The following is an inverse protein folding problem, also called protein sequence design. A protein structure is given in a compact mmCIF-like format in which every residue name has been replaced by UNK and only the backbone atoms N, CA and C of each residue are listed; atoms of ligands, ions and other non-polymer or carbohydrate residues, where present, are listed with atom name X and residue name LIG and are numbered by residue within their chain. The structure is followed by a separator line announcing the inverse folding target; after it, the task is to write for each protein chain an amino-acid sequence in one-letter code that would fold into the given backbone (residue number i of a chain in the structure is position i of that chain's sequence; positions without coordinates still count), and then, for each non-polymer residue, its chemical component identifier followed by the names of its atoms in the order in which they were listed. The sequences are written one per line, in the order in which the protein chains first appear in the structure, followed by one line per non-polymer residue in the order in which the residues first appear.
data_IF_145722419693
#
_entry.id   IF_145722419693
#
_cell.length_a   1.000
_cell.length_b   1.000
_cell.length_c   1.000
_cell.angle_alpha   90.00
_cell.angle_beta   90.00
_cell.angle_gamma   90.00
#
_symmetry.space_group_name_H-M   'P 1'
#
loop_
_entity.id
_entity.type
_entity.pdbx_description
1 polymer ?
#
# COMPACT_ATOMS: atom_id res chain seq x y z
N UNK A 1 6.70 -4.08 -22.15
CA UNK A 1 7.42 -4.94 -21.39
C UNK A 1 7.07 -6.22 -20.53
N UNK A 2 8.10 -6.67 -20.36
CA UNK A 2 7.57 -7.84 -19.13
C UNK A 2 7.89 -7.42 -17.84
N UNK A 3 6.54 -7.44 -17.03
CA UNK A 3 6.73 -7.09 -15.48
C UNK A 3 6.47 -7.83 -14.24
N UNK A 4 7.18 -8.40 -13.59
CA UNK A 4 6.87 -9.02 -12.29
C UNK A 4 6.37 -8.34 -11.19
N UNK A 5 5.23 -8.75 -11.08
CA UNK A 5 4.51 -8.29 -9.71
C UNK A 5 4.47 -9.17 -8.98
N UNK A 6 5.55 -8.65 -8.26
CA UNK A 6 5.37 -9.77 -6.57
C UNK A 6 4.43 -9.38 -5.49
N UNK A 7 3.80 -10.19 -4.94
CA UNK A 7 2.46 -10.23 -4.13
C UNK A 7 1.48 -9.83 -5.11
N UNK A 8 1.26 -10.27 -6.74
CA UNK A 8 0.47 -10.53 -7.71
C UNK A 8 -1.32 -10.79 -7.52
N UNK A 9 -1.45 -11.70 -6.46
CA UNK A 9 -2.30 -12.17 -5.88
C UNK A 9 -3.22 -11.75 -4.63
N UNK A 10 -2.27 -10.32 -4.09
CA UNK A 10 -2.75 -9.44 -3.19
C UNK A 10 -3.69 -8.83 -3.51
N UNK A 11 -4.34 -7.83 -2.12
CA UNK A 11 -4.85 -7.32 -3.05
C UNK A 11 -4.90 -5.57 -3.94
N UNK A 12 -3.90 -5.44 -3.66
CA UNK A 12 -2.88 -4.20 -4.21
C UNK A 12 -2.52 -5.07 -6.07
N UNK A 13 -1.77 -5.57 -5.69
CA UNK A 13 -0.59 -6.30 -6.96
C UNK A 13 -1.77 -7.10 -7.68
N UNK A 14 -2.82 -7.46 -7.40
CA UNK A 14 -4.21 -8.08 -8.43
C UNK A 14 -4.26 -6.73 -9.62
N UNK A 15 -4.68 -5.45 -8.82
CA UNK A 15 -5.03 -4.22 -9.54
C UNK A 15 -4.14 -3.88 -10.45
N UNK A 16 -2.75 -3.92 -9.79
CA UNK A 16 -1.77 -3.46 -10.68
C UNK A 16 -1.02 -4.19 -11.83
N UNK A 17 -1.29 -5.83 -11.46
CA UNK A 17 -1.42 -6.58 -12.67
C UNK A 17 -2.60 -7.01 -13.57
N UNK A 18 -3.76 -5.91 -12.93
CA UNK A 18 -4.74 -6.23 -13.98
C UNK A 18 -4.52 -5.05 -14.92
N UNK A 19 -4.40 -3.51 -14.39
CA UNK A 19 -4.23 -2.53 -15.47
C UNK A 19 -2.78 -2.62 -15.80
N UNK A 20 -1.80 -3.41 -16.00
CA UNK A 20 -0.43 -3.42 -16.91
C UNK A 20 -1.09 -4.20 -17.62
N UNK A 21 -1.89 -5.77 -17.24
CA UNK A 21 -2.38 -6.51 -18.52
C UNK A 21 -3.38 -5.56 -19.64
N UNK A 22 -3.83 -4.77 -18.94
CA UNK A 22 -5.10 -3.81 -19.73
C UNK A 22 -4.31 -3.04 -21.12
N UNK A 23 -2.83 -2.65 -20.41
CA UNK A 23 -1.86 -1.66 -21.32
C UNK A 23 -1.24 -2.87 -21.86
N UNK A 24 -1.67 -4.14 -22.49
CA UNK A 24 -0.37 -5.03 -23.26
C UNK A 24 0.34 -5.30 -22.53
N UNK A 25 1.23 -5.16 -21.30
CA UNK A 25 1.89 -5.72 -21.23
C UNK A 25 2.10 -7.15 -20.40
N UNK A 26 3.32 -8.16 -20.95
CA UNK A 26 3.53 -9.21 -20.04
C UNK A 26 3.99 -9.25 -18.84
N UNK A 27 2.96 -9.68 -18.52
CA UNK A 27 2.82 -9.90 -16.52
C UNK A 27 3.09 -10.99 -15.65
N UNK A 28 3.89 -11.12 -15.09
CA UNK A 28 4.29 -12.13 -14.45
C UNK A 28 4.07 -12.15 -12.80
N UNK A 29 3.83 -13.30 -12.61
CA UNK A 29 3.38 -12.85 -10.69
C UNK A 29 3.73 -13.72 -9.55
N UNK A 30 4.54 -13.02 -9.04
CA UNK A 30 4.98 -13.78 -7.90
C UNK A 30 3.73 -13.95 -6.76
N UNK A 31 4.43 -15.17 -6.55
CA UNK A 31 3.43 -15.76 -5.61
C UNK A 31 3.90 -16.88 -4.41
N UNK A 32 3.75 -17.11 -2.77
CA UNK A 32 4.09 -17.92 -2.55
C UNK A 32 3.79 -19.39 -2.83
N UNK A 33 2.81 -19.75 -3.38
CA UNK A 33 1.91 -20.77 -4.10
C UNK A 33 1.26 -20.49 -5.52
N UNK A 34 1.93 -20.84 -5.82
CA UNK A 34 1.61 -20.58 -7.52
C UNK A 34 0.54 -21.29 -8.21
N UNK A 35 0.59 -22.27 -7.58
CA UNK A 35 -0.88 -23.37 -7.84
C UNK A 35 -1.99 -22.91 -7.24
N UNK A 36 -1.98 -22.43 -5.64
CA UNK A 36 -3.23 -22.26 -5.09
C UNK A 36 -3.61 -20.43 -5.66
N UNK A 37 -2.62 -20.01 -6.30
CA UNK A 37 -2.71 -18.74 -6.76
C UNK A 37 -3.30 -18.78 -8.22
N UNK A 38 -3.33 -19.72 -8.89
CA UNK A 38 -4.28 -19.60 -9.68
C UNK A 38 -5.36 -20.43 -10.24
N UNK A 39 -5.94 -20.73 -8.90
CA UNK A 39 -7.13 -20.61 -8.96
C UNK A 39 -8.53 -19.76 -8.07
N UNK A 40 -7.24 -18.97 -7.93
CA UNK A 40 -7.56 -18.06 -6.65
C UNK A 40 -8.14 -16.20 -7.85
N UNK A 41 -7.14 -16.41 -8.83
CA UNK A 41 -6.74 -15.10 -9.89
C UNK A 41 -7.81 -15.08 -10.39
N UNK A 42 -8.67 -13.58 -10.81
CA UNK A 42 -9.56 -13.61 -11.58
C UNK A 42 -9.31 -13.66 -13.25
N UNK A 43 -10.47 -14.08 -14.07
CA UNK A 43 -10.32 -14.90 -14.92
C UNK A 43 -9.62 -14.38 -15.99
N UNK A 44 -9.19 -12.71 -15.58
CA UNK A 44 -8.30 -11.68 -16.74
C UNK A 44 -7.08 -12.00 -16.41
N UNK A 45 -6.59 -13.06 -15.19
CA UNK A 45 -5.02 -13.39 -14.62
C UNK A 45 -4.38 -14.59 -14.97
N UNK A 46 -5.71 -15.24 -14.95
CA UNK A 46 -5.25 -16.90 -15.26
C UNK A 46 -4.32 -17.57 -15.89
N UNK A 47 -3.84 -16.81 -16.86
CA UNK A 47 -3.22 -16.48 -18.17
C UNK A 47 -1.61 -16.21 -18.02
N UNK A 48 -1.44 -15.42 -16.83
CA UNK A 48 -0.45 -15.48 -16.22
C UNK A 48 0.50 -16.14 -16.34
N UNK A 49 1.63 -16.02 -16.33
CA UNK A 49 3.01 -16.78 -15.66
C UNK A 49 3.47 -16.35 -14.32
N UNK A 50 3.20 -17.65 -13.71
CA UNK A 50 3.50 -17.42 -12.25
C UNK A 50 4.79 -17.78 -11.55
N UNK A 51 5.11 -17.52 -11.03
CA UNK A 51 6.74 -17.63 -10.15
C UNK A 51 6.36 -18.12 -8.67
N UNK A 52 7.55 -18.64 -8.06
CA UNK A 52 7.55 -18.82 -6.73
C UNK A 52 8.18 -17.81 -6.06
N UNK A 53 7.52 -17.23 -5.15
CA UNK A 53 8.37 -15.87 -4.48
C UNK A 53 8.31 -16.20 -3.01
N UNK A 54 8.91 -16.06 -2.20
CA UNK A 54 9.13 -15.98 -0.66
C UNK A 54 10.03 -15.30 -0.04
N UNK A 55 9.95 -13.53 0.27
CA UNK A 55 10.75 -12.98 0.06
C UNK A 55 11.26 -13.26 1.78
N UNK A 56 10.88 -13.99 2.85
CA UNK A 56 11.40 -14.17 3.72
C UNK A 56 12.82 -15.28 3.36
N UNK A 57 12.92 -15.39 2.34
CA UNK A 57 14.16 -16.19 2.23
C UNK A 57 14.87 -15.75 0.97
N UNK A 58 14.34 -14.30 0.33
CA UNK A 58 14.98 -13.93 -0.69
C UNK A 58 15.77 -12.59 -0.13
N UNK A 59 16.78 -12.95 1.09
CA UNK A 59 17.76 -11.57 1.46
C UNK A 59 18.99 -11.57 1.12
N UNK A 60 19.30 -11.99 0.02
CA UNK A 60 20.69 -12.19 -0.36
C UNK A 60 20.07 -11.50 -2.17
N UNK A 61 21.46 -10.25 -2.59
CA UNK A 61 20.99 -10.50 -4.58
C UNK A 61 20.84 -11.89 -4.82
N UNK A 62 21.82 -12.70 -4.49
CA UNK A 62 21.81 -13.99 -5.57
C UNK A 62 20.75 -14.77 -5.77
N UNK A 63 20.17 -15.01 -4.88
CA UNK A 63 18.42 -15.47 -4.78
C UNK A 63 17.45 -14.87 -5.70
N UNK A 64 17.57 -13.52 -6.23
CA UNK A 64 16.71 -13.04 -6.92
C UNK A 64 16.36 -13.47 -8.27
N UNK A 65 18.11 -13.97 -8.76
CA UNK A 65 18.46 -14.24 -10.13
C UNK A 65 17.26 -14.79 -10.97
N UNK A 66 16.93 -16.10 -10.87
CA UNK A 66 16.37 -16.61 -11.41
C UNK A 66 15.13 -15.85 -11.52
N UNK A 67 14.26 -15.98 -10.52
CA UNK A 67 13.02 -14.92 -10.44
C UNK A 67 12.87 -14.06 -11.30
N UNK A 68 13.84 -13.30 -11.63
CA UNK A 68 14.14 -11.87 -12.73
C UNK A 68 14.70 -12.31 -13.81
N UNK A 69 14.85 -13.04 -14.01
CA UNK A 69 15.05 -13.60 -15.34
C UNK A 69 14.17 -13.28 -16.77
N UNK A 70 14.40 -12.52 -17.28
CA UNK A 70 13.49 -12.11 -18.66
C UNK A 70 12.39 -10.97 -18.44
N UNK A 71 12.81 -10.54 -17.03
CA UNK A 71 11.88 -8.87 -16.70
C UNK A 71 12.88 -7.64 -17.06
N UNK A 72 11.79 -6.79 -17.27
CA UNK A 72 12.17 -5.54 -17.53
C UNK A 72 11.90 -4.81 -16.37
N UNK A 73 10.92 -4.56 -15.96
CA UNK A 73 10.62 -4.42 -14.41
C UNK A 73 9.85 -4.97 -13.47
N UNK A 74 10.51 -4.79 -12.20
CA UNK A 74 9.68 -5.39 -11.22
C UNK A 74 9.06 -4.62 -10.25
N UNK A 75 8.08 -5.22 -9.90
CA UNK A 75 6.96 -3.89 -8.98
C UNK A 75 6.51 -5.03 -7.32
N UNK A 76 7.21 -4.16 -6.65
CA UNK A 76 7.11 -4.83 -5.50
C UNK A 76 5.92 -4.45 -4.66
N UNK A 77 4.77 -4.94 -4.87
CA UNK A 77 3.83 -5.23 -3.92
C UNK A 77 3.58 -5.97 -2.67
N UNK A 78 4.72 -6.74 -2.44
CA UNK A 78 3.89 -7.86 -0.80
C UNK A 78 4.66 -6.71 0.40
N UNK A 79 3.75 -6.89 1.33
CA UNK A 79 3.94 -6.56 2.40
C UNK A 79 2.79 -7.15 3.19
N UNK A 80 3.44 -6.84 4.94
CA UNK A 80 2.71 -7.75 5.68
C UNK A 80 1.84 -6.72 7.15
N UNK A 81 1.08 -7.11 7.60
CA UNK A 81 0.80 -6.27 8.66
C UNK A 81 1.02 -7.15 10.01
N UNK A 82 1.69 -8.00 9.90
CA UNK A 82 1.58 -8.87 10.87
C UNK A 82 2.69 -9.93 10.53
N UNK A 83 3.76 -10.20 11.49
CA UNK A 83 4.82 -11.16 11.52
C UNK A 83 4.26 -12.30 11.96
N UNK A 84 4.92 -13.66 11.13
CA UNK A 84 4.22 -14.76 11.35
C UNK A 84 5.31 -15.73 10.63
N UNK A 85 5.54 -16.36 11.87
CA UNK A 85 6.86 -18.01 11.75
C UNK A 85 8.21 -16.86 10.98
N UNK A 86 8.45 -17.23 9.98
CA UNK A 86 9.51 -16.62 9.17
C UNK A 86 9.89 -15.38 8.54
N UNK A 87 8.12 -14.66 8.63
CA UNK A 87 7.68 -13.40 7.57
C UNK A 87 7.70 -12.45 8.94
N UNK A 88 8.82 -11.55 9.05
CA UNK A 88 9.23 -10.82 10.03
C UNK A 88 9.14 -9.47 9.40
N UNK A 89 8.84 -8.32 10.16
CA UNK A 89 9.14 -6.86 9.65
C UNK A 89 10.34 -6.99 8.62
N UNK A 90 11.29 -7.21 9.21
CA UNK A 90 12.57 -6.79 8.77
C UNK A 90 13.24 -7.65 7.50
N UNK A 91 12.87 -8.71 7.63
CA UNK A 91 13.11 -9.15 6.10
C UNK A 91 12.15 -9.52 5.37
N UNK A 92 10.72 -8.50 5.36
CA UNK A 92 9.94 -8.62 4.04
C UNK A 92 9.67 -7.17 3.72
N UNK A 93 10.16 -6.35 4.82
CA UNK A 93 9.84 -4.80 4.38
C UNK A 93 11.44 -4.00 4.82
N UNK A 94 12.01 -4.81 4.73
CA UNK A 94 13.82 -4.16 4.23
C UNK A 94 14.55 -5.18 3.68
N UNK A 95 15.02 -6.27 4.55
CA UNK A 95 16.12 -7.37 3.81
C UNK A 95 15.98 -7.69 2.40
N UNK A 96 14.49 -7.95 2.08
CA UNK A 96 14.59 -8.51 0.92
C UNK A 96 14.61 -7.35 -0.13
N UNK A 97 13.49 -6.02 0.21
CA UNK A 97 13.45 -5.02 -0.71
C UNK A 97 15.19 -4.31 -1.06
N UNK A 98 15.99 -4.70 0.28
CA UNK A 98 17.43 -3.92 -0.07
C UNK A 98 18.17 -4.91 -1.12
N UNK A 99 17.69 -6.38 -0.94
CA UNK A 99 18.47 -7.66 -2.09
C UNK A 99 18.00 -7.12 -3.33
N UNK A 100 16.34 -6.90 -3.49
CA UNK A 100 15.56 -7.01 -4.84
C UNK A 100 16.69 -5.72 -5.32
N UNK A 101 16.42 -4.62 -4.85
CA UNK A 101 16.63 -3.69 -5.41
C UNK A 101 18.90 -3.66 -5.82
N UNK A 102 19.35 -4.39 -4.76
CA UNK A 102 20.62 -4.70 -5.48
C UNK A 102 21.29 -5.30 -6.62
N UNK A 103 19.62 -6.42 -6.74
CA UNK A 103 19.71 -7.05 -8.09
C UNK A 103 19.09 -6.74 -9.36
N UNK A 104 18.06 -5.46 -9.37
CA UNK A 104 17.53 -4.75 -10.17
C UNK A 104 18.82 -3.79 -10.82
N UNK A 105 19.77 -3.28 -9.92
CA UNK A 105 21.11 -2.66 -10.45
C UNK A 105 21.75 -3.57 -10.94
N UNK A 106 22.09 -4.61 -10.49
CA UNK A 106 23.02 -5.25 -11.14
C UNK A 106 22.52 -5.31 -12.85
N UNK A 107 21.07 -5.73 -12.90
CA UNK A 107 20.59 -6.38 -14.16
C UNK A 107 19.99 -4.81 -14.65
N UNK A 108 20.60 -3.85 -14.29
CA UNK A 108 19.64 -2.88 -15.60
C UNK A 108 17.99 -3.29 -15.21
N UNK A 109 17.50 -3.50 -14.24
CA UNK A 109 15.90 -3.64 -14.76
C UNK A 109 15.38 -2.36 -13.08
N UNK A 110 14.90 -1.69 -13.55
CA UNK A 110 13.61 -1.14 -12.83
C UNK A 110 13.12 -1.68 -11.91
N UNK A 111 12.68 -0.60 -10.60
CA UNK A 111 12.11 -1.09 -9.14
C UNK A 111 10.79 -0.11 -9.36
N UNK A 112 10.14 -0.96 -8.85
CA UNK A 112 8.84 0.03 -8.33
C UNK A 112 8.24 -0.82 -7.30
N UNK A 113 8.50 0.19 -5.92
CA UNK A 113 8.18 -0.94 -4.79
C UNK A 113 6.96 0.31 -4.06
N UNK A 114 6.09 -0.61 -3.45
CA UNK A 114 4.38 0.03 -2.86
C UNK A 114 4.89 -0.34 -1.67
N UNK A 115 5.43 1.20 -0.70
CA UNK A 115 5.32 1.56 0.65
C UNK A 115 4.18 1.86 1.13
N UNK A 116 4.26 3.26 1.98
CA UNK A 116 3.01 3.43 2.57
C UNK A 116 3.05 5.42 2.88
N UNK A 117 2.23 6.21 2.67
CA UNK A 117 2.45 7.22 2.93
C UNK A 117 2.27 7.53 4.56
N UNK A 118 3.38 8.43 5.14
CA UNK A 118 3.10 8.92 6.24
C UNK A 118 4.21 8.21 7.08
N UNK A 119 5.27 7.61 6.24
CA UNK A 119 6.68 6.57 7.14
C UNK A 119 7.40 8.18 7.60
N UNK A 120 8.05 7.78 9.03
CA UNK A 120 8.89 9.16 9.90
C UNK A 120 10.06 8.09 10.32
N UNK A 121 11.11 8.72 10.51
CA UNK A 121 12.30 9.00 11.21
C UNK A 121 11.61 8.45 12.69
N UNK A 122 11.11 9.29 13.05
CA UNK A 122 10.84 9.12 14.84
C UNK A 122 9.45 8.01 14.89
N UNK A 123 9.51 6.94 13.83
CA UNK A 123 8.50 6.41 14.06
C UNK A 123 8.70 5.11 15.10
N UNK A 124 7.84 4.83 16.13
CA UNK A 124 8.05 3.85 17.17
C UNK A 124 7.95 2.57 16.76
N UNK A 125 6.94 2.24 15.55
CA UNK A 125 6.85 0.50 15.18
C UNK A 125 7.24 -0.03 14.51
N UNK A 126 7.68 -1.15 15.15
CA UNK A 126 8.69 -1.90 13.99
C UNK A 126 7.91 -2.11 12.33
N UNK A 127 6.31 -1.92 12.41
CA UNK A 127 6.47 -1.99 10.74
C UNK A 127 6.55 -0.62 10.22
N UNK A 128 6.68 0.45 10.74
CA UNK A 128 7.09 1.86 9.81
C UNK A 128 8.45 2.02 9.91
N UNK A 129 9.10 1.48 11.05
CA UNK A 129 10.16 1.76 10.86
C UNK A 129 11.55 0.96 9.98
N UNK A 130 10.67 -0.47 9.48
CA UNK A 130 11.54 -1.22 8.95
C UNK A 130 10.81 -1.08 7.25
N UNK A 131 9.33 -0.21 6.71
CA UNK A 131 9.51 0.15 5.66
C UNK A 131 10.34 1.20 5.25
N UNK A 132 10.60 2.50 6.24
CA UNK A 132 11.32 3.34 6.05
C UNK A 132 12.39 2.70 5.51
N UNK A 133 13.85 1.89 6.38
CA UNK A 133 14.42 0.75 6.77
C UNK A 133 14.46 0.97 4.71
N UNK A 134 13.78 0.02 4.33
CA UNK A 134 13.77 -0.59 3.08
C UNK A 134 13.52 0.42 2.00
N UNK A 135 12.89 1.34 2.27
CA UNK A 135 12.69 2.59 1.17
C UNK A 135 13.99 3.56 0.92
N UNK A 136 14.77 3.45 2.12
CA UNK A 136 16.08 3.46 2.50
C UNK A 136 17.39 3.30 1.79
N UNK A 137 17.34 2.12 1.56
CA UNK A 137 18.27 0.58 0.99
C UNK A 137 17.98 0.80 -0.45
N UNK A 138 16.45 1.04 -0.78
CA UNK A 138 16.31 1.29 -2.36
C UNK A 138 16.61 2.14 -3.22
N UNK A 139 16.57 3.20 -2.48
CA UNK A 139 17.16 5.08 -2.67
C UNK A 139 19.00 4.82 -2.98
N UNK A 140 19.30 3.88 -1.87
CA UNK A 140 20.66 4.21 -1.98
C UNK A 140 21.10 2.61 -2.97
N UNK A 141 20.35 2.13 -3.73
CA UNK A 141 20.80 1.24 -4.29
C UNK A 141 21.61 1.00 -5.53
N UNK A 142 21.38 2.05 -6.47
CA UNK A 142 22.23 2.72 -7.64
C UNK A 142 20.95 2.62 -9.13
N UNK A 143 20.02 1.58 -8.49
CA UNK A 143 18.63 0.89 -9.25
C UNK A 143 17.94 1.78 -9.90
N UNK A 144 17.32 2.00 -11.17
CA UNK A 144 16.26 2.94 -11.45
C UNK A 144 15.44 2.13 -11.16
N UNK A 145 14.80 3.60 -9.99
CA UNK A 145 13.42 2.99 -8.90
C UNK A 145 12.43 3.90 -8.61
N UNK A 146 11.19 3.29 -8.43
CA UNK A 146 9.95 4.56 -8.11
C UNK A 146 9.54 4.06 -6.63
N UNK A 147 9.60 4.47 -5.45
CA UNK A 147 8.95 4.13 -4.32
C UNK A 147 7.55 4.78 -4.55
N UNK A 148 6.64 4.20 -4.30
CA UNK A 148 5.22 4.99 -4.65
C UNK A 148 4.40 4.94 -2.82
N UNK A 149 3.90 6.00 -2.46
CA UNK A 149 3.47 5.83 -1.08
C UNK A 149 2.39 6.61 -1.38
N UNK A 150 1.16 5.39 -1.33
CA UNK A 150 -0.20 5.47 -1.09
C UNK A 150 -0.64 5.63 0.20
N UNK A 151 -1.97 6.42 0.41
CA UNK A 151 -2.62 6.70 1.54
C UNK A 151 -3.44 5.63 1.76
N UNK A 152 -4.76 5.34 2.26
CA UNK A 152 -4.96 4.56 2.83
C UNK A 152 -5.98 4.06 1.59
N UNK A 153 -6.32 2.87 1.25
CA UNK A 153 -7.23 1.93 -0.04
C UNK A 153 -8.33 1.71 0.43
N UNK A 154 -9.13 1.60 -0.43
CA UNK A 154 -9.91 1.08 -0.58
C UNK A 154 -10.58 0.17 -1.78
N UNK A 155 -11.48 -0.46 -1.48
CA UNK A 155 -11.67 -1.91 -2.71
C UNK A 155 -12.02 -2.99 -2.24
N UNK A 156 -12.44 -3.41 -3.03
CA UNK A 156 -12.79 -4.98 -2.55
C UNK A 156 -11.55 -6.38 -2.54
N UNK A 157 -11.54 -6.53 -1.52
CA UNK A 157 -10.51 -7.62 -1.00
C UNK A 157 -9.79 -7.80 0.07
N UNK A 158 -9.62 -6.42 0.18
CA UNK A 158 -8.09 -6.11 0.98
C UNK A 158 -8.98 -5.87 2.80
N UNK A 159 -8.00 -6.59 3.29
CA UNK A 159 -8.06 -6.74 4.84
C UNK A 159 -8.59 -5.84 5.65
N UNK A 160 -7.28 -4.45 5.86
CA UNK A 160 -8.01 -3.85 6.59
C UNK A 160 -9.05 -2.81 6.33
N UNK A 161 -9.30 -2.70 4.65
CA UNK A 161 -10.83 -2.27 4.37
C UNK A 161 -12.17 -2.67 4.29
N UNK A 162 -12.20 -3.80 4.64
CA UNK A 162 -12.85 -5.05 5.07
C UNK A 162 -13.51 -4.93 6.33
N UNK A 163 -11.84 -4.63 7.56
CA UNK A 163 -12.68 -4.15 9.02
C UNK A 163 -12.87 -3.10 9.33
N UNK A 164 -12.34 -1.70 8.07
CA UNK A 164 -12.97 -0.53 8.16
C UNK A 164 -14.10 -0.34 8.49
N UNK A 165 -15.06 -1.33 7.03
CA UNK A 165 -16.05 -1.35 6.94
C UNK A 165 -17.20 -2.11 7.60
N UNK A 166 -16.25 -3.00 8.49
CA UNK A 166 -17.02 -3.78 9.61
C UNK A 166 -17.42 -2.88 11.00
N UNK A 167 -16.30 -2.25 10.88
CA UNK A 167 -16.58 -0.81 11.72
C UNK A 167 -17.40 0.22 11.72
N UNK A 168 -17.51 0.90 10.52
CA UNK A 168 -18.39 1.45 9.94
C UNK A 168 -19.54 1.26 10.10
N UNK A 169 -20.34 -0.25 10.25
CA UNK A 169 -21.83 -0.31 10.51
C UNK A 169 -22.32 -0.63 11.59
N UNK A 170 -21.29 -0.11 12.49
CA UNK A 170 -21.67 0.12 14.44
C UNK A 170 -22.49 1.20 14.48
N UNK A 171 -23.30 1.13 15.50
CA UNK A 171 -23.86 2.44 15.94
C UNK A 171 -23.25 2.97 16.79
N UNK A 172 -21.96 2.60 17.34
CA UNK A 172 -20.91 3.13 18.05
C UNK A 172 -19.77 2.97 17.80
N UNK A 173 -19.31 3.98 17.26
CA UNK A 173 -17.79 4.13 16.67
C UNK A 173 -16.61 4.72 17.91
N UNK A 174 -15.91 3.54 18.45
CA UNK A 174 -14.95 3.92 18.94
C UNK A 174 -13.80 4.44 18.39
N UNK A 175 -13.00 5.63 18.38
CA UNK A 175 -12.33 6.20 18.26
C UNK A 175 -10.97 6.71 18.90
N UNK A 176 -9.94 6.26 18.51
CA UNK A 176 -8.99 6.51 19.74
C UNK A 176 -8.38 8.56 19.52
N UNK A 177 -8.61 8.96 21.12
CA UNK A 177 -8.44 10.61 20.94
C UNK A 177 -7.52 11.31 20.08
N UNK A 178 -6.31 10.45 19.89
CA UNK A 178 -5.20 11.31 19.10
C UNK A 178 -4.90 10.71 17.87
N UNK A 179 -6.32 9.74 17.31
CA UNK A 179 -6.54 10.03 15.91
C UNK A 179 -7.51 11.03 15.16
N UNK A 180 -6.27 12.15 14.91
CA UNK A 180 -6.95 13.25 14.93
C UNK A 180 -6.80 14.04 13.38
N UNK A 181 -5.49 13.05 12.78
CA UNK A 181 -4.84 12.81 11.38
C UNK A 181 -5.97 12.93 10.37
N UNK A 182 -6.06 13.28 9.19
CA UNK A 182 -6.46 13.37 7.98
C UNK A 182 -5.94 12.36 6.84
N UNK A 183 -6.57 11.85 6.54
CA UNK A 183 -6.60 10.44 5.28
C UNK A 183 -7.17 10.87 3.98
N UNK A 184 -6.12 10.68 3.14
CA UNK A 184 -6.49 10.32 1.50
C UNK A 184 -6.92 9.68 1.11
N UNK A 185 -8.30 9.16 1.58
CA UNK A 185 -8.37 7.65 1.02
C UNK A 185 -8.73 7.64 -0.46
N UNK A 186 -8.21 6.76 -1.20
CA UNK A 186 -8.11 6.52 -2.53
C UNK A 186 -8.49 5.27 -2.98
N UNK A 187 -9.37 5.14 -4.23
CA UNK A 187 -9.79 3.37 -4.69
C UNK A 187 -7.77 2.66 -5.19
N UNK A 188 -8.39 1.47 -4.97
CA UNK A 188 -7.28 0.70 -5.02
C UNK A 188 -6.74 0.43 -6.69
N UNK A 189 -8.38 0.64 -7.42
CA UNK A 189 -8.04 0.32 -8.80
C UNK A 189 -7.12 1.42 -9.63
N UNK A 190 -7.31 3.09 -8.84
CA UNK A 190 -6.79 3.96 -9.22
C UNK A 190 -5.54 3.87 -9.06
N UNK A 191 -4.95 2.92 -7.59
CA UNK A 191 -3.33 2.50 -6.90
C UNK A 191 -3.19 1.80 -8.46
N UNK A 192 -3.65 1.16 -9.08
CA UNK A 192 -3.32 0.02 -10.07
C UNK A 192 -2.55 0.48 -11.24
N UNK A 193 -3.81 1.78 -11.60
CA UNK A 193 -3.86 2.21 -13.11
C UNK A 193 -2.84 3.29 -13.08
N UNK A 194 -2.63 3.58 -11.56
CA UNK A 194 -1.33 4.91 -11.92
C UNK A 194 0.15 4.57 -11.59
N UNK A 195 -0.12 3.17 -11.16
CA UNK A 195 1.21 2.46 -10.92
C UNK A 195 1.57 1.65 -12.38
N UNK A 196 0.76 1.07 -13.19
CA UNK A 196 0.71 1.00 -14.95
C UNK A 196 1.61 2.15 -15.34
N UNK A 197 0.61 3.39 -15.22
CA UNK A 197 1.14 4.56 -15.85
C UNK A 197 2.46 4.91 -15.54
N UNK A 198 2.90 5.05 -14.39
CA UNK A 198 4.01 4.64 -13.77
C UNK A 198 5.32 3.90 -14.77
N UNK A 199 4.72 2.81 -14.58
CA UNK A 199 6.06 1.58 -15.28
C UNK A 199 6.95 2.56 -16.84
N UNK A 200 5.35 3.09 -17.49
CA UNK A 200 5.21 3.35 -18.65
C UNK A 200 6.11 5.05 -18.95
N UNK A 201 6.48 5.76 -18.04
CA UNK A 201 7.66 7.02 -17.87
C UNK A 201 8.61 5.93 -17.83
N UNK A 202 9.57 7.04 -18.23
CA UNK A 202 11.12 7.16 -17.76
C UNK A 202 11.46 7.08 -16.18
N UNK A 203 12.43 6.76 -16.05
CA UNK A 203 12.78 6.63 -14.81
C UNK A 203 13.64 7.89 -14.52
N UNK A 204 13.43 8.80 -13.82
CA UNK A 204 13.58 10.14 -13.48
C UNK A 204 13.14 10.51 -12.03
N UNK A 205 13.56 11.49 -11.53
CA UNK A 205 14.03 12.58 -10.39
C UNK A 205 12.49 12.35 -9.58
N UNK A 206 11.80 13.32 -11.18
CA UNK A 206 10.49 13.48 -10.95
C UNK A 206 9.45 12.23 -10.23
N UNK A 207 10.19 10.94 -10.77
CA UNK A 207 9.00 9.76 -10.15
C UNK A 207 9.95 8.65 -9.68
N UNK A 208 11.03 9.34 -8.88
CA UNK A 208 11.46 8.08 -7.58
C UNK A 208 10.84 8.14 -6.67
N UNK A 209 10.25 9.08 -6.24
CA UNK A 209 9.55 9.15 -4.78
C UNK A 209 8.18 9.71 -4.86
N UNK A 210 7.23 8.97 -5.08
CA UNK A 210 5.69 9.77 -5.15
C UNK A 210 4.40 9.11 -3.95
N UNK A 211 4.21 10.19 -3.85
CA UNK A 211 2.64 10.25 -2.89
C UNK A 211 1.40 10.36 -3.68
N UNK A 212 0.96 9.33 -2.95
CA UNK A 212 -0.71 9.32 -3.88
C UNK A 212 -1.73 8.90 -2.98
N UNK A 213 -2.74 10.29 -3.38
CA UNK A 213 -4.30 9.82 -2.29
C UNK A 213 -5.17 10.19 -2.81
N UNK A 214 -6.32 10.16 -2.22
CA UNK A 214 -7.73 10.62 -3.29
C UNK A 214 -7.57 12.04 -3.09
N UNK A 215 -8.98 12.60 -3.18
CA UNK A 215 -9.01 13.82 -3.33
C UNK A 215 -9.70 14.77 -2.32
N UNK A 216 -10.41 13.48 -0.96
CA UNK A 216 -10.94 13.90 -0.07
C UNK A 216 -9.80 13.10 1.00
N UNK A 217 -9.80 13.93 2.13
CA UNK A 217 -9.10 13.72 3.29
C UNK A 217 -9.97 14.01 4.70
N UNK A 218 -10.77 12.43 4.53
CA UNK A 218 -11.47 12.91 6.03
C UNK A 218 -10.46 12.37 7.24
N UNK A 219 -10.74 12.65 8.45
CA UNK A 219 -10.73 11.87 10.02
C UNK A 219 -11.10 10.79 9.70
N UNK A 220 -10.46 9.45 10.91
CA UNK A 220 -10.94 8.62 10.69
C UNK A 220 -12.24 8.56 10.83
N UNK A 221 -13.16 9.11 12.09
CA UNK A 221 -14.50 9.68 12.37
C UNK A 221 -15.19 9.99 11.69
N UNK A 222 -15.06 10.71 10.72
CA UNK A 222 -15.62 11.35 9.84
C UNK A 222 -16.00 10.06 8.88
N UNK A 223 -14.50 9.29 8.40
CA UNK A 223 -14.25 8.46 7.35
C UNK A 223 -15.66 7.03 7.69
N UNK A 224 -15.55 7.08 9.01
CA UNK A 224 -16.49 5.65 9.78
C UNK A 224 -17.69 6.31 9.75
N UNK A 225 -18.00 7.55 10.06
CA UNK A 225 -19.35 8.18 9.85
C UNK A 225 -20.36 8.01 8.36
N UNK A 226 -19.25 8.63 7.40
CA UNK A 226 -19.68 8.39 6.29
C UNK A 226 -19.82 7.11 5.59
N UNK A 227 -19.23 6.15 5.59
CA UNK A 227 -19.10 4.90 5.03
C UNK A 227 -20.03 4.41 5.96
N UNK A 228 -20.98 4.50 6.58
CA UNK A 228 -22.24 3.81 7.33
C UNK A 228 -23.47 4.79 6.75
N UNK A 229 -23.60 5.54 6.10
CA UNK A 229 -24.63 6.67 6.03
C UNK A 229 -25.68 6.64 6.96
N UNK A 230 -25.43 6.63 8.01
CA UNK A 230 -26.98 7.07 9.32
C UNK A 230 -25.71 7.63 10.64
N UNK A 231 -26.27 7.97 11.60
CA UNK A 231 -25.67 8.79 12.62
C UNK A 231 -25.46 7.47 13.81
N UNK A 232 -24.04 7.72 14.17
CA UNK A 232 -23.21 6.92 14.69
C UNK A 232 -22.76 7.41 15.87
N UNK A 233 -23.16 7.26 16.73
CA UNK A 233 -22.50 7.80 18.85
C UNK A 233 -20.45 7.55 18.43
N UNK A 234 -20.03 8.92 18.91
CA UNK A 234 -18.80 9.01 18.69
C UNK A 234 -18.38 8.75 20.28
N UNK A 235 -17.46 7.50 20.42
CA UNK A 235 -16.66 7.47 21.80
C UNK A 235 -15.56 7.57 21.67
N UNK A 236 -14.53 9.03 22.41
CA UNK A 236 -13.19 9.01 22.32
C UNK A 236 -12.36 7.80 23.09
N UNK A 237 -11.59 7.12 22.79
CA UNK A 237 -10.67 6.20 23.61
C UNK A 237 -9.30 6.90 24.25
N UNK A 238 -9.33 6.80 25.18
CA UNK A 238 -8.53 7.51 25.52
C UNK A 238 -7.15 7.12 25.02
N UNK A 239 -6.10 7.82 25.24
CA UNK A 239 -4.58 7.44 24.87
C UNK A 239 -3.90 6.42 25.48
N UNK A 240 -3.85 5.99 26.82
CA UNK A 240 -3.44 5.03 27.12
C UNK A 240 -4.17 3.59 27.03
N UNK A 241 -5.75 3.66 26.74
CA UNK A 241 -6.38 2.78 26.09
C UNK A 241 -5.77 2.19 25.10
N UNK A 242 -6.20 2.65 24.16
CA UNK A 242 -6.06 2.95 22.38
C UNK A 242 -4.45 2.61 22.25
N UNK A 243 -3.34 2.60 23.17
CA UNK A 243 -2.02 1.99 23.11
C UNK A 243 -2.15 0.96 23.44
N UNK A 244 -2.78 0.51 24.70
CA UNK A 244 -2.89 -0.64 25.28
C UNK A 244 -3.63 -1.65 24.43
N UNK A 245 -4.86 -1.53 23.65
CA UNK A 245 -5.54 -2.31 23.16
C UNK A 245 -4.51 -2.63 21.59
N UNK A 246 -3.59 -1.29 21.17
CA UNK A 246 -3.01 -1.31 19.68
C UNK A 246 -1.79 -2.68 20.32
N UNK A 247 -1.31 -2.90 21.30
CA UNK A 247 -0.30 -3.67 21.39
C UNK A 247 -0.56 -4.66 21.70
N UNK A 248 -2.18 -5.02 22.62
CA UNK A 248 -2.97 -6.09 22.19
C UNK A 248 -3.34 -6.79 21.16
N UNK A 249 -3.52 -5.98 20.13
CA UNK A 249 -4.07 -6.41 18.43
C UNK A 249 -2.68 -6.66 18.40
N UNK A 250 -1.47 -6.22 18.67
CA UNK A 250 -0.35 -6.84 18.00
C UNK A 250 0.28 -8.17 18.30
N UNK A 251 0.06 -8.30 19.79
CA UNK A 251 0.26 -9.52 20.31
C UNK A 251 -0.56 -10.57 20.14
N UNK A 252 -2.32 -10.48 20.38
CA UNK A 252 -2.77 -11.57 19.85
C UNK A 252 -3.42 -12.03 17.82
N UNK A 253 -2.99 -10.94 17.33
CA UNK A 253 -3.36 -11.13 15.75
C UNK A 253 -4.35 -11.14 15.39
N UNK A 254 -5.67 -10.98 16.44
CA UNK A 254 -6.64 -10.67 15.95
C UNK A 254 -7.52 -9.57 15.09
N UNK A 255 -7.01 -8.49 15.03
CA UNK A 255 -7.67 -7.35 13.72
C UNK A 255 -6.11 -7.35 13.25
N UNK A 256 -6.30 -5.94 12.16
CA UNK A 256 -5.26 -5.54 11.33
C UNK A 256 -5.36 -4.07 11.81
N UNK A 257 -5.72 -3.53 12.93
CA UNK A 257 -5.40 -2.50 13.60
C UNK A 257 -3.85 -2.80 14.67
N UNK A 258 -2.95 -2.04 14.77
CA UNK A 258 -1.96 -1.96 15.09
C UNK A 258 -1.56 -0.76 15.95
N UNK A 259 -0.15 -0.51 16.54
CA UNK A 259 0.33 0.12 16.91
C UNK A 259 0.73 1.24 15.83
N UNK A 260 1.29 0.34 15.16
CA UNK A 260 1.71 1.31 13.60
C UNK A 260 0.53 2.29 13.13
N UNK A 261 -0.60 1.46 13.06
CA UNK A 261 -1.55 2.11 12.59
C UNK A 261 -2.48 3.52 13.11
N UNK A 262 -2.14 3.24 14.85
CA UNK A 262 -2.32 4.40 15.33
C UNK A 262 -1.14 5.46 15.28
N UNK A 263 -0.09 5.23 15.13
CA UNK A 263 0.99 6.07 14.82
C UNK A 263 0.46 6.96 13.50
N UNK A 264 0.21 6.42 12.78
CA UNK A 264 -0.56 7.07 11.98
C UNK A 264 -1.42 7.54 11.52
N UNK A 265 -2.76 7.57 12.54
CA UNK A 265 -3.63 8.18 12.51
C UNK A 265 -3.53 9.50 13.41
N UNK A 266 -2.29 9.84 13.88
CA UNK A 266 -2.01 10.63 14.80
C UNK A 266 -1.86 12.38 13.37
N UNK A 267 -1.35 12.16 12.39
CA UNK A 267 -0.99 13.21 12.15
C UNK A 267 -1.64 13.16 10.68
N UNK A 268 -1.70 14.10 9.86
CA UNK A 268 -2.22 14.45 8.40
C UNK A 268 -1.39 13.62 7.64
N UNK A 269 -2.46 12.24 6.69
CA UNK A 269 -1.70 11.30 5.95
C UNK A 269 -2.63 11.54 4.62
N UNK A 270 -2.00 12.70 4.57
CA UNK A 270 -1.86 13.45 2.79
C UNK A 270 -0.72 13.85 1.86
N UNK A 271 -1.14 13.24 0.36
CA UNK A 271 0.00 13.90 -0.15
C UNK A 271 0.47 15.28 -0.71
N UNK A 272 1.26 15.56 -0.19
CA UNK A 272 1.65 16.62 -0.98
C UNK A 272 3.55 16.91 -1.65
N UNK A 273 3.56 16.97 -3.01
CA UNK A 273 2.11 17.12 -3.98
C UNK A 273 1.51 16.00 -3.99
N UNK A 274 0.17 15.86 -4.68
CA UNK A 274 -0.31 14.49 -5.07
C UNK A 274 -0.28 14.15 -6.56
N UNK A 275 0.66 13.33 -6.70
CA UNK A 275 0.70 12.36 -8.07
C UNK A 275 -0.21 11.84 -8.65
N UNK A 276 -0.93 11.75 -8.09
CA UNK A 276 -2.31 10.36 -8.36
C UNK A 276 -2.93 11.23 -9.88
N UNK A 277 -3.48 12.13 -9.79
CA UNK A 277 -4.37 12.46 -11.10
C UNK A 277 -3.42 13.06 -12.52
N UNK A 278 -2.06 13.29 -11.68
CA UNK A 278 -1.44 13.48 -12.93
C UNK A 278 -0.84 12.08 -13.47
N UNK A 279 -0.81 10.86 -12.81
CA UNK A 279 -0.38 9.46 -13.34
C UNK A 279 -1.74 8.85 -13.91
N UNK A 280 -2.62 9.35 -13.24
CA UNK A 280 -4.49 8.80 -13.83
C UNK A 280 -4.53 9.48 -15.58
N UNK A 281 -4.61 10.92 -15.76
CA UNK A 281 -4.65 11.42 -16.66
C UNK A 281 -5.82 12.08 -16.30
N UNK A 282 -6.98 11.60 -15.31
CA UNK A 282 -8.11 12.01 -14.83
C UNK A 282 -8.40 12.57 -13.15
N UNK A 283 -9.79 12.79 -12.90
CA UNK A 283 -9.92 12.86 -11.61
C UNK A 283 -9.71 11.46 -11.26
N UNK A 284 -9.58 11.42 -9.27
CA UNK A 284 -9.37 10.02 -8.98
C UNK A 284 -11.04 9.43 -8.85
N UNK A 285 -11.12 8.63 -8.69
CA UNK A 285 -12.24 7.49 -8.28
C UNK A 285 -12.77 7.84 -7.02
N UNK A 286 -13.74 8.63 -6.81
CA UNK A 286 -14.52 8.56 -5.68
C UNK A 286 -14.48 7.68 -4.33
N UNK A 287 -14.01 7.96 -3.13
CA UNK A 287 -14.67 6.64 -2.45
C UNK A 287 -15.93 6.76 -2.15
N UNK A 288 -17.02 5.88 -3.03
CA UNK A 288 -18.46 5.78 -3.11
C UNK A 288 -18.82 5.14 -1.32
N UNK A 289 -19.84 5.37 -0.83
CA UNK A 289 -20.45 5.10 0.20
C UNK A 289 -21.25 3.58 -0.34
N UNK A 290 -21.85 2.86 0.77
CA UNK A 290 -22.57 1.61 0.72
C UNK A 290 -24.35 2.67 0.53
N UNK A 291 -24.41 2.06 -1.04
CA UNK A 291 -25.96 2.49 -1.92
C UNK A 291 -25.71 3.59 -2.77
N UNK A 292 -24.41 4.07 -3.54
CA UNK A 292 -24.18 4.72 -4.34
C UNK A 292 -23.84 6.35 -3.87
N UNK A 293 -24.43 6.77 -2.67
CA UNK A 293 -23.74 8.12 -2.48
C UNK A 293 -22.42 8.27 -2.33
N UNK A 294 -21.85 9.58 -3.33
CA UNK A 294 -20.96 9.80 -3.58
C UNK A 294 -20.69 10.94 -1.86
N UNK A 295 -19.22 10.25 -0.98
CA UNK A 295 -18.90 11.22 -0.22
C UNK A 295 -18.86 12.83 -0.45
N UNK A 296 -19.47 13.74 -0.40
CA UNK A 296 -19.16 14.95 -0.05
C UNK A 296 -18.17 15.20 0.95
N UNK A 297 -16.99 14.98 0.73
CA UNK A 297 -15.98 15.19 1.62
C UNK A 297 -15.27 16.37 1.27
N UNK A 298 -15.11 17.69 2.48
CA UNK A 298 -14.57 18.80 1.83
C UNK A 298 -13.00 18.43 1.00
N UNK A 299 -12.95 19.15 -0.23
CA UNK A 299 -11.82 19.46 -0.84
C UNK A 299 -10.01 19.56 0.16
N UNK A 300 -9.26 19.24 -0.73
CA UNK A 300 -8.44 19.21 0.20
C UNK A 300 -7.63 20.67 0.26
N UNK A 301 -7.44 21.53 0.89
CA UNK A 301 -7.25 23.02 0.78
C UNK A 301 -5.90 22.42 0.82
N UNK A 302 -4.81 22.88 -0.35
CA UNK A 302 -3.38 23.08 -0.91
C UNK A 302 -3.23 24.22 0.46
N UNK A 303 -3.02 23.35 1.50
CA UNK A 303 -1.78 24.27 1.88
C UNK A 303 0.01 24.62 1.32
N UNK A 304 0.09 25.28 0.68
CA UNK A 304 1.23 25.52 0.51
C UNK A 304 2.28 25.83 1.27
N UNK A 305 3.35 25.03 1.86
CA UNK A 305 4.54 25.34 2.63
C UNK A 305 4.85 26.80 2.74
N UNK A 306 4.51 27.49 3.55
CA UNK A 306 5.00 28.86 4.10
C UNK A 306 6.57 28.61 3.48
N UNK A 307 7.54 29.16 2.24
CA UNK A 307 8.57 28.94 2.20
C UNK A 307 9.60 29.40 3.50
#
# INVERSE_FOLDING_TARGET
MRVLVLGGTGFIGRQVAAALKARGHAVLIGSRSPERARRRLPPALRDCELREAHLERLTCRGAWHALLAGCDTVINAVGILRERGAETYDKVHHRAPTALAAACAFGGRRLVHISALGLREHARSAFLTSKLAGERAIAASGAPYSIVRPSLLEGEGGYGARWLRSLARWPVHFVPAEARGRIAVMAVTDLGEAIAALCEREASAEWCEVELGGTAAPTLAEYLRARRGRPALRVAVPRWLARLVSHLCDLAHFSPFSFGHLELLRRDNVPCPNALPRLLGREPLAVVARGGEVFDLPAVALRRPAL
#
